data_IF_687732835073
#
_entry.id   IF_687732835073
#
_cell.length_a   1.000
_cell.length_b   1.000
_cell.length_c   1.000
_cell.angle_alpha   90.00
_cell.angle_beta   90.00
_cell.angle_gamma   90.00
#
_symmetry.space_group_name_H-M   'P 1'
#
loop_
_entity.id
_entity.type
_entity.pdbx_description
1 polymer ?
#
# COMPACT_ATOMS: atom_id res chain seq x y z
N UNK A 1 37.06 4.50 -39.38
CA UNK A 1 36.40 4.47 -40.30
C UNK A 1 35.89 5.52 -40.94
N UNK A 2 36.09 6.00 -42.56
CA UNK A 2 35.66 7.15 -42.98
C UNK A 2 34.21 7.53 -43.61
N UNK A 3 33.77 8.09 -43.55
CA UNK A 3 31.81 8.13 -43.85
C UNK A 3 31.92 7.69 -45.00
N UNK A 4 31.26 6.58 -45.52
CA UNK A 4 30.44 5.90 -46.85
C UNK A 4 30.03 7.23 -47.30
N UNK A 5 30.27 7.90 -48.71
CA UNK A 5 29.91 8.84 -49.75
C UNK A 5 28.38 8.03 -49.70
N UNK A 6 27.26 8.40 -49.15
CA UNK A 6 26.16 7.42 -49.85
C UNK A 6 25.41 8.20 -51.07
N UNK A 7 25.88 8.13 -51.99
CA UNK A 7 25.50 8.77 -53.31
C UNK A 7 24.58 8.71 -53.75
N UNK A 8 23.64 10.06 -54.01
CA UNK A 8 22.07 10.33 -54.15
C UNK A 8 22.11 9.46 -55.02
N UNK A 9 20.52 8.50 -54.96
CA UNK A 9 19.99 7.78 -55.85
C UNK A 9 19.31 8.60 -57.29
N UNK A 10 20.25 7.45 -58.24
CA UNK A 10 20.19 8.64 -59.77
C UNK A 10 18.77 8.07 -60.88
N UNK A 11 18.32 8.93 -60.63
CA UNK A 11 16.55 8.71 -60.90
C UNK A 11 16.48 9.03 -62.66
N UNK A 12 16.12 8.13 -63.74
CA UNK A 12 15.82 8.38 -64.60
C UNK A 12 14.81 9.05 -65.07
N UNK A 13 15.66 9.59 -66.06
CA UNK A 13 14.85 11.08 -67.19
C UNK A 13 12.94 11.33 -66.87
N UNK A 14 12.35 10.11 -67.35
CA UNK A 14 11.26 10.26 -67.20
C UNK A 14 10.83 10.14 -66.40
N UNK A 15 11.09 9.52 -64.96
CA UNK A 15 10.92 10.25 -63.32
C UNK A 15 10.61 11.71 -62.90
N UNK A 16 11.97 12.19 -63.56
CA UNK A 16 12.38 13.12 -63.35
C UNK A 16 11.42 14.59 -64.01
N UNK A 17 10.69 13.64 -65.33
CA UNK A 17 10.08 15.05 -66.53
C UNK A 17 8.77 15.21 -65.78
N UNK A 18 8.21 15.00 -65.03
CA UNK A 18 6.65 15.23 -64.11
C UNK A 18 6.77 15.95 -63.24
N UNK A 19 8.14 16.02 -62.55
CA UNK A 19 8.45 17.56 -61.41
C UNK A 19 8.88 18.94 -62.16
N UNK A 20 7.99 19.66 -62.05
CA UNK A 20 8.40 21.48 -62.34
C UNK A 20 9.64 21.48 -61.44
N UNK A 21 10.54 22.13 -61.77
CA UNK A 21 11.80 23.06 -61.12
C UNK A 21 11.40 23.97 -60.03
N UNK A 22 10.69 24.90 -60.54
CA UNK A 22 10.22 26.09 -60.15
C UNK A 22 8.95 25.62 -58.84
N UNK A 23 8.21 24.82 -59.18
CA UNK A 23 7.49 24.20 -57.85
C UNK A 23 7.87 23.78 -57.04
N UNK A 24 8.84 22.35 -57.19
CA UNK A 24 9.68 21.89 -56.40
C UNK A 24 10.77 22.72 -55.21
N UNK A 25 11.21 23.94 -56.19
CA UNK A 25 12.10 25.19 -55.16
C UNK A 25 10.71 26.13 -54.51
N UNK A 26 9.65 26.25 -54.67
CA UNK A 26 8.68 27.16 -54.02
C UNK A 26 8.49 26.32 -52.74
N UNK A 27 8.30 24.62 -53.09
CA UNK A 27 7.50 23.82 -51.66
C UNK A 27 8.37 23.68 -51.09
N UNK A 28 9.82 23.61 -51.49
CA UNK A 28 10.87 23.80 -50.31
C UNK A 28 10.93 25.23 -49.21
N UNK A 29 10.75 25.87 -50.09
CA UNK A 29 10.77 27.49 -49.83
C UNK A 29 9.48 27.57 -48.34
N UNK A 30 8.67 26.79 -48.38
CA UNK A 30 7.18 26.84 -47.86
C UNK A 30 7.24 25.81 -46.95
N UNK A 31 7.82 24.85 -47.08
CA UNK A 31 8.01 23.99 -46.12
C UNK A 31 9.15 24.23 -44.68
N UNK A 32 10.27 25.00 -45.43
CA UNK A 32 11.37 25.33 -44.46
C UNK A 32 11.01 26.73 -43.61
N UNK A 33 10.25 27.70 -44.76
CA UNK A 33 9.36 28.64 -43.23
C UNK A 33 8.72 27.78 -42.15
N UNK A 34 7.70 26.77 -42.92
CA UNK A 34 7.07 25.95 -41.89
C UNK A 34 7.55 25.48 -40.70
N UNK A 35 8.90 24.49 -41.08
CA UNK A 35 10.14 24.27 -40.29
C UNK A 35 10.11 25.28 -39.43
N UNK A 36 10.75 26.81 -39.70
CA UNK A 36 11.82 27.28 -39.17
C UNK A 36 10.59 27.97 -38.11
N UNK A 37 9.02 27.93 -38.26
CA UNK A 37 8.30 28.70 -37.01
C UNK A 37 7.91 27.43 -36.19
N UNK A 38 8.27 26.02 -36.87
CA UNK A 38 8.37 25.04 -35.63
C UNK A 38 9.61 25.29 -34.44
N UNK A 39 10.51 25.59 -35.27
CA UNK A 39 12.08 25.19 -34.42
C UNK A 39 11.82 26.04 -33.57
N UNK A 40 11.30 27.50 -33.93
CA UNK A 40 11.03 28.56 -32.73
C UNK A 40 10.60 28.10 -31.42
N UNK A 41 9.61 27.21 -31.32
CA UNK A 41 9.04 26.98 -30.22
C UNK A 41 9.24 25.63 -29.87
N UNK A 42 9.97 24.60 -30.61
CA UNK A 42 10.57 23.36 -30.38
C UNK A 42 11.79 23.19 -29.22
N UNK A 43 11.17 22.84 -28.39
CA UNK A 43 12.25 22.08 -26.92
C UNK A 43 12.70 21.28 -27.63
N UNK A 44 14.23 20.76 -27.93
CA UNK A 44 15.35 20.33 -28.27
C UNK A 44 15.75 19.14 -27.49
N UNK A 45 15.10 20.02 -26.31
CA UNK A 45 15.77 19.21 -24.64
C UNK A 45 15.11 18.32 -24.27
N UNK A 46 13.88 18.41 -24.52
CA UNK A 46 12.97 17.44 -24.35
C UNK A 46 12.39 16.05 -24.40
N UNK A 47 12.90 16.12 -25.00
CA UNK A 47 13.57 14.07 -25.24
C UNK A 47 14.86 13.67 -24.09
N UNK A 48 15.24 14.49 -24.11
CA UNK A 48 16.88 13.91 -23.13
C UNK A 48 16.04 14.02 -21.46
N UNK A 49 15.17 15.69 -21.07
CA UNK A 49 14.99 15.87 -20.15
C UNK A 49 13.34 14.71 -19.62
N UNK A 50 12.97 13.91 -20.72
CA UNK A 50 12.04 12.92 -20.62
C UNK A 50 12.76 12.11 -19.89
N UNK A 51 13.96 11.35 -20.47
CA UNK A 51 14.47 10.15 -20.98
C UNK A 51 15.12 10.35 -19.04
N UNK A 52 15.56 11.78 -18.69
CA UNK A 52 15.91 11.81 -16.88
C UNK A 52 14.72 11.89 -16.06
N UNK A 53 13.84 12.53 -16.78
CA UNK A 53 12.92 12.60 -15.19
C UNK A 53 12.18 10.58 -15.46
N UNK A 54 12.03 9.58 -16.16
CA UNK A 54 11.56 8.88 -16.92
C UNK A 54 12.28 8.13 -15.69
N UNK A 55 13.51 7.90 -15.67
CA UNK A 55 14.75 7.20 -15.14
C UNK A 55 14.83 7.40 -13.46
N UNK A 56 14.45 8.81 -13.18
CA UNK A 56 14.18 9.14 -12.01
C UNK A 56 12.80 8.62 -11.26
N UNK A 57 11.73 8.69 -12.32
CA UNK A 57 10.55 7.60 -12.18
C UNK A 57 10.90 6.57 -11.63
N UNK A 58 11.43 5.56 -12.60
CA UNK A 58 11.11 4.58 -12.72
C UNK A 58 11.81 4.20 -10.91
N UNK A 59 12.89 4.76 -10.64
CA UNK A 59 13.84 4.42 -9.59
C UNK A 59 13.09 4.58 -8.02
N UNK A 60 11.97 5.85 -7.79
CA UNK A 60 11.53 6.40 -7.44
C UNK A 60 10.16 5.38 -7.17
N UNK A 61 9.97 5.05 -7.87
CA UNK A 61 8.66 3.55 -8.05
C UNK A 61 8.80 2.79 -7.22
N UNK A 62 10.18 2.34 -7.56
CA UNK A 62 10.90 0.73 -6.81
C UNK A 62 11.19 1.03 -5.76
N UNK A 63 11.63 2.28 -5.09
CA UNK A 63 11.78 2.60 -3.62
C UNK A 63 10.43 2.46 -2.76
N UNK A 64 9.35 3.50 -3.74
CA UNK A 64 8.06 2.72 -3.43
C UNK A 64 7.11 1.46 -2.84
N UNK A 65 7.46 0.50 -3.85
CA UNK A 65 7.44 -0.69 -3.81
C UNK A 65 7.62 -1.22 -2.54
N UNK A 66 9.04 -1.51 -2.36
CA UNK A 66 10.09 -1.97 -1.43
C UNK A 66 9.15 -1.31 -0.04
N UNK A 67 8.84 0.00 -0.01
CA UNK A 67 8.82 1.02 1.29
C UNK A 67 7.07 0.27 1.29
N UNK A 68 6.65 0.34 0.52
CA UNK A 68 5.32 -0.74 0.73
C UNK A 68 5.02 -1.69 1.29
N UNK A 69 5.83 -2.72 0.37
CA UNK A 69 6.31 -4.41 0.64
C UNK A 69 6.74 -3.89 2.03
N UNK A 70 7.38 -3.54 3.03
CA UNK A 70 7.98 -3.68 4.49
C UNK A 70 6.55 -3.46 5.32
N UNK A 71 6.22 -2.31 4.51
CA UNK A 71 4.88 -1.86 5.36
C UNK A 71 3.58 -2.81 6.01
N UNK A 72 3.63 -3.35 4.58
CA UNK A 72 2.50 -4.27 4.37
C UNK A 72 2.95 -5.60 5.46
N UNK A 73 3.96 -6.49 5.54
CA UNK A 73 4.77 -7.31 5.99
C UNK A 73 4.38 -7.04 7.56
N UNK A 74 4.80 -5.85 7.94
CA UNK A 74 4.81 -5.67 9.30
C UNK A 74 3.64 -5.28 10.08
N UNK A 75 2.71 -5.02 8.80
CA UNK A 75 1.19 -5.02 9.27
C UNK A 75 0.74 -6.31 9.41
N UNK A 76 0.77 -7.25 8.55
CA UNK A 76 0.66 -8.26 8.40
C UNK A 76 0.82 -9.11 9.78
N UNK A 77 2.13 -9.11 10.25
CA UNK A 77 2.84 -9.70 11.47
C UNK A 77 2.09 -9.41 12.75
N UNK A 78 2.03 -7.71 12.97
CA UNK A 78 0.96 -6.91 13.95
C UNK A 78 -0.41 -7.35 14.18
N UNK A 79 -1.03 -7.75 12.94
CA UNK A 79 -2.20 -8.14 12.62
C UNK A 79 -2.22 -9.75 13.30
N UNK A 80 -1.46 -10.38 13.13
CA UNK A 80 -0.70 -11.99 13.31
C UNK A 80 -1.39 -12.12 14.90
N UNK A 81 0.14 -11.11 15.29
CA UNK A 81 0.23 -11.18 17.17
C UNK A 81 -0.78 -10.85 18.02
N UNK A 82 -1.50 -9.57 17.11
CA UNK A 82 -3.16 -9.33 17.78
C UNK A 82 -3.72 -10.52 18.22
N UNK A 83 -3.76 -11.04 16.97
CA UNK A 83 -5.44 -11.95 16.79
C UNK A 83 -4.49 -13.26 17.60
N UNK A 84 -2.83 -13.51 17.70
CA UNK A 84 -2.69 -14.46 18.91
C UNK A 84 -2.49 -14.55 19.85
N UNK A 85 -2.38 -13.33 20.75
CA UNK A 85 -3.12 -12.63 21.77
C UNK A 85 -3.89 -12.78 22.28
N UNK A 86 -5.02 -12.53 21.23
CA UNK A 86 -6.43 -12.34 21.61
C UNK A 86 -6.80 -13.93 21.82
N UNK A 87 -6.42 -15.01 21.06
CA UNK A 87 -7.03 -16.18 21.30
C UNK A 87 -6.41 -16.53 22.30
N UNK A 88 -4.91 -16.32 22.81
CA UNK A 88 -4.25 -17.27 23.78
C UNK A 88 -4.92 -16.54 24.98
N UNK A 89 -5.21 -15.35 25.58
CA UNK A 89 -5.87 -14.84 26.29
C UNK A 89 -7.28 -15.39 26.67
N UNK A 90 -8.15 -15.54 25.58
CA UNK A 90 -9.29 -15.88 25.48
C UNK A 90 -9.29 -17.59 26.14
N UNK A 91 -8.79 -18.09 24.95
CA UNK A 91 -8.31 -19.80 26.43
C UNK A 91 -7.83 -19.67 28.06
N UNK A 92 -6.97 -18.84 28.04
CA UNK A 92 -6.74 -18.61 29.47
C UNK A 92 -7.51 -18.07 30.49
N UNK A 93 -8.40 -17.22 29.60
CA UNK A 93 -9.15 -16.40 30.71
C UNK A 93 -10.45 -17.90 30.60
N UNK A 94 -11.16 -18.63 29.94
CA UNK A 94 -11.58 -19.56 29.90
C UNK A 94 -11.26 -20.31 30.45
N UNK A 95 -10.23 -20.62 30.77
CA UNK A 95 -9.72 -21.93 31.78
C UNK A 95 -9.92 -21.60 33.35
N UNK A 96 -9.32 -19.95 33.53
CA UNK A 96 -9.21 -19.58 34.98
C UNK A 96 -10.96 -19.34 35.77
N UNK A 97 -11.69 -18.90 34.38
CA UNK A 97 -12.87 -18.58 35.05
C UNK A 97 -13.84 -19.77 35.20
N UNK A 98 -13.87 -20.80 34.91
CA UNK A 98 -14.23 -22.69 34.76
C UNK A 98 -13.55 -22.77 36.37
N UNK A 99 -11.91 -22.96 36.57
CA UNK A 99 -11.50 -23.22 37.92
C UNK A 99 -12.03 -22.20 38.79
N UNK A 100 -12.03 -20.88 38.79
CA UNK A 100 -12.88 -20.31 39.99
C UNK A 100 -14.24 -20.07 40.09
N UNK A 101 -14.88 -20.49 39.34
CA UNK A 101 -16.51 -21.33 39.28
C UNK A 101 -16.25 -22.50 40.81
N UNK A 102 -15.56 -23.53 40.06
CA UNK A 102 -15.56 -24.90 40.52
C UNK A 102 -14.98 -24.21 42.12
N UNK A 103 -13.63 -24.01 42.05
CA UNK A 103 -13.13 -23.52 43.76
C UNK A 103 -13.95 -23.02 44.38
N UNK A 104 -14.88 -21.51 43.91
CA UNK A 104 -15.42 -20.70 45.03
C UNK A 104 -16.41 -21.46 45.37
N UNK A 105 -17.63 -22.28 44.40
CA UNK A 105 -18.33 -22.99 44.85
C UNK A 105 -18.28 -24.30 45.83
N UNK A 106 -17.13 -24.76 45.19
CA UNK A 106 -16.51 -25.98 47.03
C UNK A 106 -15.97 -25.45 48.14
N UNK A 107 -15.42 -24.16 48.27
CA UNK A 107 -15.47 -23.40 49.36
C UNK A 107 -16.75 -22.85 50.53
N UNK A 108 -17.27 -22.11 49.51
CA UNK A 108 -18.57 -21.66 49.90
C UNK A 108 -19.54 -22.52 50.21
N UNK A 109 -19.95 -23.80 49.94
CA UNK A 109 -20.67 -25.08 50.04
C UNK A 109 -22.22 -24.39 49.45
N UNK A 110 -22.08 -23.79 48.44
CA UNK A 110 -22.94 -23.30 47.19
C UNK A 110 -23.37 -21.81 47.05
N UNK A 111 -22.11 -20.91 46.97
CA UNK A 111 -22.14 -19.95 46.41
C UNK A 111 -21.31 -19.80 44.87
N UNK A 112 -21.39 -18.56 44.13
CA UNK A 112 -21.15 -18.65 42.68
C UNK A 112 -20.19 -17.04 42.51
N UNK A 113 -19.47 -17.82 41.28
CA UNK A 113 -18.21 -16.49 41.44
C UNK A 113 -18.22 -16.50 39.87
N UNK A 114 -18.06 -14.58 39.38
CA UNK A 114 -18.21 -15.23 37.64
C UNK A 114 -16.74 -13.95 37.43
N UNK A 115 -16.14 -14.11 36.48
CA UNK A 115 -15.01 -12.89 35.90
C UNK A 115 -15.64 -12.85 34.53
N UNK A 116 -15.58 -11.63 34.56
CA UNK A 116 -16.52 -10.55 33.08
C UNK A 116 -15.37 -9.91 32.18
N UNK A 117 -15.45 -9.72 30.99
CA UNK A 117 -14.81 -8.72 30.52
C UNK A 117 -15.61 -7.55 30.38
N UNK A 118 -14.86 -5.75 30.63
CA UNK A 118 -15.72 -4.87 30.90
C UNK A 118 -16.25 -4.75 29.37
N UNK A 119 -15.41 -4.90 28.19
CA UNK A 119 -15.28 -4.63 26.87
C UNK A 119 -15.21 -5.94 26.23
N UNK A 120 -16.17 -6.61 25.94
CA UNK A 120 -16.12 -8.03 25.03
C UNK A 120 -15.56 -7.64 23.75
N UNK A 121 -15.47 -6.54 23.01
CA UNK A 121 -14.41 -6.55 21.48
C UNK A 121 -13.04 -6.09 21.80
N UNK A 122 -13.04 -5.95 22.98
CA UNK A 122 -11.41 -5.75 23.21
C UNK A 122 -11.75 -6.35 25.05
N UNK A 123 -10.63 -7.29 25.04
CA UNK A 123 -10.59 -7.38 26.70
C UNK A 123 -9.10 -6.59 26.80
N UNK A 124 -8.02 -5.75 26.63
CA UNK A 124 -7.59 -5.25 27.02
C UNK A 124 -7.16 -4.04 27.12
N UNK A 125 -8.70 -3.64 27.20
CA UNK A 125 -9.02 -1.68 26.96
C UNK A 125 -9.85 -1.27 28.32
N UNK A 126 -10.17 -2.00 29.02
CA UNK A 126 -11.36 -2.07 30.26
C UNK A 126 -11.26 -2.73 31.32
N UNK A 127 -10.44 -4.08 31.17
CA UNK A 127 -10.02 -4.78 32.21
C UNK A 127 -11.05 -6.18 32.25
N UNK A 128 -11.24 -6.91 33.54
CA UNK A 128 -12.09 -7.31 34.29
C UNK A 128 -13.05 -7.18 35.32
N UNK A 129 -14.17 -7.58 35.28
CA UNK A 129 -15.28 -7.20 36.72
C UNK A 129 -15.17 -8.74 37.48
N UNK A 130 -14.58 -8.70 38.66
CA UNK A 130 -14.78 -10.42 39.49
C UNK A 130 -16.31 -9.74 40.36
N UNK A 131 -17.02 -10.11 40.35
CA UNK A 131 -18.13 -10.44 40.75
C UNK A 131 -18.78 -11.50 41.79
N UNK A 132 -19.45 -12.02 43.14
CA UNK A 132 -19.05 -13.18 43.79
C UNK A 132 -21.08 -12.59 44.22
N UNK A 133 -21.50 -14.17 44.54
CA UNK A 133 -22.81 -14.21 44.84
C UNK A 133 -22.25 -15.24 46.19
N UNK A 134 -22.29 -15.15 47.79
CA UNK A 134 -22.67 -15.54 48.47
C UNK A 134 -23.70 -16.51 48.72
N UNK A 135 -23.99 -17.56 49.07
CA UNK A 135 -25.14 -18.39 49.73
C UNK A 135 -26.18 -17.55 50.13
N UNK A 136 -27.40 -17.53 49.36
CA UNK A 136 -28.57 -16.67 49.95
C UNK A 136 -28.12 -15.40 50.01
N UNK A 137 -27.28 -15.05 49.30
CA UNK A 137 -27.04 -13.54 49.15
C UNK A 137 -27.39 -12.91 47.51
N UNK A 138 -27.43 -11.86 46.83
CA UNK A 138 -27.66 -10.90 45.98
C UNK A 138 -25.50 -10.96 45.60
N UNK A 139 -25.68 -10.56 44.02
CA UNK A 139 -24.87 -10.46 43.35
C UNK A 139 -23.73 -8.99 43.57
N UNK A 140 -21.92 -9.18 44.37
CA UNK A 140 -21.74 -8.34 44.74
C UNK A 140 -20.51 -7.82 43.86
N UNK A 141 -19.99 -7.05 43.39
CA UNK A 141 -18.49 -6.38 43.36
C UNK A 141 -17.79 -7.29 44.25
N UNK A 142 -16.55 -7.97 43.96
CA UNK A 142 -15.52 -8.46 45.15
C UNK A 142 -15.12 -7.17 46.10
N UNK A 143 -14.84 -6.24 45.42
CA UNK A 143 -14.16 -5.10 46.22
C UNK A 143 -14.74 -4.52 47.35
N UNK A 144 -16.39 -5.02 46.65
CA UNK A 144 -17.18 -4.29 47.94
C UNK A 144 -18.01 -5.62 49.15
N UNK A 145 -17.14 -6.46 48.77
CA UNK A 145 -17.01 -7.31 50.06
C UNK A 145 -16.57 -6.97 51.56
N UNK A 146 -16.52 -6.67 52.54
CA UNK A 146 -16.19 -7.01 53.86
C UNK A 146 -15.90 -8.41 53.92
#
# INVERSE_FOLDING_TARGET
KSPEQSSLPTYPQAALAQYCREEVKYDIEVLQKERDTIAKNANMGAIEEYRKKEADYLSRVSELDEVTRIRNEARKRHEELRRMRLEKFMDGFGRITLKLKEMYRMITLGGDAELELVDSLDPFSEGIVFSVRPPKKSWKNIANLS
#
